data_IF_796963358922
#
_entry.id   IF_796963358922
#
_cell.length_a   1.000
_cell.length_b   1.000
_cell.length_c   1.000
_cell.angle_alpha   90.00
_cell.angle_beta   90.00
_cell.angle_gamma   90.00
#
_symmetry.space_group_name_H-M   'P 1'
#
loop_
_entity.id
_entity.type
_entity.pdbx_description
1 polymer ?
#
# COMPACT_ATOMS: atom_id res chain seq x y z
N UNK A 1 31.80 17.62 3.89
CA UNK A 1 30.67 17.90 5.39
C UNK A 1 29.74 16.45 4.53
N UNK A 2 29.98 15.26 5.58
CA UNK A 2 29.16 14.37 4.67
C UNK A 2 27.73 14.29 5.83
N UNK A 3 26.54 14.64 4.91
CA UNK A 3 25.51 14.63 5.36
C UNK A 3 24.78 13.15 5.71
N UNK A 4 24.94 13.27 7.06
CA UNK A 4 24.43 11.95 7.32
C UNK A 4 22.42 12.08 7.12
N UNK A 5 22.42 11.04 6.64
CA UNK A 5 20.90 11.27 6.49
C UNK A 5 20.23 11.36 7.85
N UNK A 6 19.42 11.98 8.33
CA UNK A 6 19.01 11.66 9.74
C UNK A 6 17.78 10.34 9.42
N UNK A 7 18.03 9.15 10.59
CA UNK A 7 16.92 8.68 10.29
C UNK A 7 15.19 9.24 10.68
N UNK A 8 14.54 8.23 9.82
CA UNK A 8 13.18 8.83 9.79
C UNK A 8 12.25 8.67 11.67
N UNK A 9 12.01 9.96 11.71
CA UNK A 9 11.41 9.75 13.35
C UNK A 9 10.02 9.14 13.06
N UNK A 10 10.15 7.96 14.16
CA UNK A 10 8.71 7.61 13.86
C UNK A 10 7.84 7.52 15.38
N UNK A 11 6.71 7.93 15.56
CA UNK A 11 6.00 7.15 16.28
C UNK A 11 5.00 6.46 16.34
N UNK A 12 5.17 5.28 17.26
CA UNK A 12 4.17 3.99 17.16
C UNK A 12 3.59 4.10 18.57
N UNK A 13 2.15 3.65 18.08
CA UNK A 13 1.50 3.17 19.27
C UNK A 13 1.09 1.92 19.12
N UNK A 14 -0.01 1.31 19.90
CA UNK A 14 -0.26 -0.38 19.55
C UNK A 14 -0.63 -0.78 20.81
N UNK A 15 -1.59 -1.80 20.85
CA UNK A 15 -1.84 -3.10 21.89
C UNK A 15 -0.63 -3.71 22.51
N UNK A 16 -0.92 -3.78 23.79
CA UNK A 16 0.15 -4.16 24.69
C UNK A 16 0.95 -5.62 24.34
N UNK A 17 0.24 -6.55 23.37
CA UNK A 17 0.61 -7.87 22.91
C UNK A 17 1.26 -7.72 21.73
N UNK A 18 1.46 -6.00 21.12
CA UNK A 18 1.80 -6.35 19.47
C UNK A 18 1.35 -6.62 18.32
N UNK A 19 0.07 -7.20 18.41
CA UNK A 19 -0.70 -7.76 17.88
C UNK A 19 -1.15 -6.63 16.59
N UNK A 20 -1.49 -5.52 17.22
CA UNK A 20 -1.89 -4.33 16.35
C UNK A 20 -0.87 -2.94 16.60
N UNK A 21 -0.25 -2.36 15.51
CA UNK A 21 0.73 -1.23 16.16
C UNK A 21 -0.02 0.22 15.18
N UNK A 22 -0.02 1.02 15.21
CA UNK A 22 0.01 2.01 14.21
C UNK A 22 0.55 3.30 14.61
N UNK A 23 0.91 4.31 13.56
CA UNK A 23 2.00 5.28 13.97
C UNK A 23 2.02 6.43 12.67
N UNK A 24 2.91 7.33 13.08
CA UNK A 24 3.49 8.04 11.43
C UNK A 24 5.13 7.43 11.61
N UNK A 25 5.37 8.19 10.51
CA UNK A 25 6.71 7.89 9.70
C UNK A 25 6.75 9.38 9.03
N UNK A 26 7.95 10.16 9.77
CA UNK A 26 8.51 11.57 8.78
C UNK A 26 9.10 10.84 7.75
N UNK A 27 8.74 10.81 6.09
CA UNK A 27 9.15 10.31 5.28
C UNK A 27 10.13 11.17 4.55
N UNK A 28 9.64 12.65 4.50
CA UNK A 28 10.70 13.86 4.36
C UNK A 28 9.81 14.66 5.27
N UNK A 29 10.95 15.78 6.04
CA UNK A 29 10.79 17.06 6.96
C UNK A 29 9.93 17.54 6.54
N UNK A 30 8.54 17.51 7.35
CA UNK A 30 7.45 17.58 7.69
C UNK A 30 6.19 17.24 7.24
N UNK A 31 6.34 15.60 6.28
CA UNK A 31 5.70 15.10 5.35
C UNK A 31 5.31 13.82 6.38
N UNK A 32 4.81 13.12 6.99
CA UNK A 32 4.28 12.06 7.87
C UNK A 32 3.45 11.28 7.38
N UNK A 33 3.57 10.50 6.69
CA UNK A 33 2.84 8.99 6.00
C UNK A 33 2.01 8.13 7.42
N UNK A 34 0.94 8.54 7.94
CA UNK A 34 0.13 7.22 8.68
C UNK A 34 -0.02 5.67 8.34
N UNK A 35 0.26 5.02 8.99
CA UNK A 35 0.12 3.60 8.99
C UNK A 35 -0.22 2.17 9.89
N UNK A 36 -0.65 1.37 9.25
CA UNK A 36 -1.86 0.33 10.69
C UNK A 36 -1.40 -0.71 10.43
N UNK A 37 -1.04 -1.52 10.96
CA UNK A 37 -0.04 -2.96 11.25
C UNK A 37 -1.04 -4.08 12.12
N UNK A 38 -1.63 -5.18 11.75
CA UNK A 38 -2.46 -6.26 12.01
C UNK A 38 -1.45 -7.60 12.00
N UNK A 39 -1.07 -7.76 12.84
CA UNK A 39 -0.39 -9.48 13.44
C UNK A 39 -1.37 -10.49 12.90
N UNK A 40 -1.35 -11.60 12.46
CA UNK A 40 -2.31 -12.97 11.86
C UNK A 40 -2.65 -13.71 13.76
N UNK A 41 -3.74 -13.93 13.97
CA UNK A 41 -3.58 -14.82 14.92
C UNK A 41 -3.39 -16.27 14.33
N UNK A 42 -3.60 -16.75 13.23
CA UNK A 42 -3.35 -17.82 12.71
C UNK A 42 -1.85 -18.11 11.84
N UNK A 43 -1.37 -17.29 12.50
CA UNK A 43 0.70 -16.48 12.51
C UNK A 43 1.21 -18.37 12.44
N UNK A 44 1.30 -19.13 11.57
CA UNK A 44 2.41 -20.35 11.83
C UNK A 44 3.14 -19.87 10.46
N UNK A 45 4.56 -19.84 10.46
CA UNK A 45 5.63 -19.78 9.84
C UNK A 45 6.96 -20.77 10.13
N UNK A 46 6.58 -21.37 8.92
CA UNK A 46 8.41 -22.57 9.17
C UNK A 46 9.10 -21.97 8.11
N UNK A 47 10.65 -22.40 7.76
CA UNK A 47 11.70 -22.30 6.60
C UNK A 47 10.85 -22.72 5.50
N UNK A 48 9.94 -23.97 5.38
CA UNK A 48 9.38 -24.44 4.17
C UNK A 48 8.27 -23.53 3.68
N UNK A 49 7.15 -22.63 4.69
CA UNK A 49 6.06 -22.08 4.62
C UNK A 49 6.59 -20.77 5.74
N UNK A 50 6.95 -20.04 5.14
CA UNK A 50 7.04 -18.75 5.92
C UNK A 50 5.73 -17.91 5.77
N UNK A 51 5.10 -17.17 6.89
CA UNK A 51 4.03 -16.84 6.75
C UNK A 51 4.19 -15.19 6.27
N UNK A 52 3.08 -14.60 5.28
CA UNK A 52 3.20 -13.87 4.68
C UNK A 52 3.14 -12.21 5.06
N UNK A 53 3.56 -10.97 4.56
CA UNK A 53 2.85 -9.74 4.95
C UNK A 53 2.81 -8.99 3.91
N UNK A 54 1.26 -8.78 3.96
CA UNK A 54 0.81 -7.91 2.85
C UNK A 54 0.54 -6.52 2.75
N UNK A 55 1.36 -5.73 2.06
CA UNK A 55 1.19 -3.84 2.03
C UNK A 55 -0.21 -4.04 0.97
N UNK A 56 -0.89 -3.25 1.39
CA UNK A 56 -2.37 -2.53 0.73
C UNK A 56 -1.85 -1.54 0.42
N UNK A 57 -2.45 -1.18 -0.80
CA UNK A 57 -2.05 0.26 -1.13
C UNK A 57 -3.51 0.26 -2.12
N UNK A 58 -3.76 1.31 -1.57
CA UNK A 58 -5.70 1.68 -1.93
C UNK A 58 -5.06 2.98 -3.60
N UNK A 59 -6.20 3.02 -4.36
CA UNK A 59 -6.18 3.63 -5.26
C UNK A 59 -6.67 5.08 -4.91
N UNK A 60 -7.62 6.19 -6.00
CA UNK A 60 -8.32 7.08 -5.97
C UNK A 60 -7.32 7.71 -7.27
N UNK A 61 -6.50 8.42 -7.33
CA UNK A 61 -5.74 8.74 -6.16
C UNK A 61 -5.93 9.37 -4.90
N UNK A 62 -5.64 9.27 -3.86
CA UNK A 62 -6.17 9.84 -2.77
C UNK A 62 -6.86 9.43 -1.49
N UNK A 63 -7.47 8.27 -2.04
CA UNK A 63 -8.45 7.19 -1.31
C UNK A 63 -7.79 6.45 -0.24
N UNK A 64 -8.11 6.68 0.68
CA UNK A 64 -7.67 6.23 2.48
C UNK A 64 -7.33 4.70 2.44
N UNK A 65 -6.05 4.02 2.61
CA UNK A 65 -5.31 2.94 2.86
C UNK A 65 -5.99 2.16 3.89
N UNK A 66 -6.43 3.10 4.54
CA UNK A 66 -7.17 2.51 6.75
C UNK A 66 -8.39 2.74 6.39
N UNK A 67 -9.00 3.47 6.17
CA UNK A 67 -10.42 3.91 5.64
C UNK A 67 -11.10 2.70 5.32
N UNK A 68 -10.60 2.65 3.35
CA UNK A 68 -11.21 1.94 2.51
C UNK A 68 -10.38 0.37 2.63
N UNK A 69 -9.35 0.35 2.64
CA UNK A 69 -8.85 -1.03 2.62
C UNK A 69 -9.08 -1.90 3.75
N UNK A 70 -8.78 -1.25 4.98
CA UNK A 70 -8.60 -1.59 6.21
C UNK A 70 -9.91 -1.79 6.74
N UNK A 71 -11.14 -0.96 6.68
CA UNK A 71 -12.40 -1.04 7.59
C UNK A 71 -13.81 -1.02 6.47
N UNK A 72 -13.46 -1.79 4.79
CA UNK A 72 -14.68 -1.65 4.16
C UNK A 72 -14.23 -2.97 3.64
N UNK A 73 -12.68 -3.27 3.15
CA UNK A 73 -12.52 -4.47 2.29
C UNK A 73 -11.80 -5.79 3.25
N UNK A 74 -10.66 -5.67 3.66
CA UNK A 74 -9.62 -6.61 3.73
C UNK A 74 -9.70 -6.61 4.90
N UNK A 75 -9.50 -5.64 5.98
CA UNK A 75 -9.07 -5.66 7.69
C UNK A 75 -10.04 -6.46 8.51
N UNK A 76 -9.49 -6.44 9.94
CA UNK A 76 -10.23 -7.58 10.23
C UNK A 76 -11.82 -7.00 11.03
N UNK A 77 -11.73 -5.65 11.03
CA UNK A 77 -13.19 -5.06 11.37
C UNK A 77 -13.99 -4.38 10.33
N UNK A 78 -15.25 -4.09 10.24
CA UNK A 78 -15.70 -3.35 9.48
C UNK A 78 -16.14 -2.01 10.11
N UNK A 79 -16.81 -0.83 9.35
CA UNK A 79 -16.46 0.15 9.71
C UNK A 79 -17.69 0.80 10.79
N UNK A 80 -18.34 -0.48 11.12
CA UNK A 80 -18.76 -0.14 12.93
C UNK A 80 -18.36 -0.87 13.98
N UNK A 81 -17.09 -1.35 13.30
CA UNK A 81 -15.91 -1.82 14.12
C UNK A 81 -16.22 -3.30 14.59
N UNK A 82 -17.08 -4.14 13.96
CA UNK A 82 -17.54 -5.50 13.86
C UNK A 82 -16.40 -6.45 13.17
N UNK A 83 -16.06 -7.92 14.00
CA UNK A 83 -15.56 -8.83 13.00
C UNK A 83 -15.44 -9.20 11.75
N UNK A 84 -15.32 -9.35 10.48
CA UNK A 84 -14.79 -9.75 9.29
C UNK A 84 -14.75 -11.75 9.21
N UNK A 85 -15.09 -12.49 8.85
CA UNK A 85 -15.29 -13.65 8.76
C UNK A 85 -14.42 -13.50 7.03
N UNK A 86 -14.50 -12.53 6.39
CA UNK A 86 -13.32 -12.27 5.44
C UNK A 86 -12.21 -11.98 5.08
N UNK A 87 -11.71 -11.54 6.13
CA UNK A 87 -10.71 -10.74 6.29
C UNK A 87 -9.10 -11.25 6.24
N UNK A 88 -8.24 -10.95 5.26
CA UNK A 88 -7.28 -11.20 4.78
C UNK A 88 -6.18 -11.80 5.72
N UNK A 89 -6.25 -11.11 6.81
CA UNK A 89 -5.92 -11.35 8.57
C UNK A 89 -5.73 -13.15 8.79
N UNK A 90 -6.37 -13.44 8.23
CA UNK A 90 -6.63 -15.51 8.68
C UNK A 90 -5.42 -15.93 7.38
N UNK A 91 -4.67 -15.41 6.48
CA UNK A 91 -3.73 -15.66 5.55
C UNK A 91 -2.42 -15.15 5.78
N UNK A 92 -2.38 -13.94 6.03
CA UNK A 92 -1.20 -12.71 6.63
C UNK A 92 -1.21 -12.04 7.26
N UNK A 93 0.03 -11.44 7.61
CA UNK A 93 -0.10 -10.20 8.30
C UNK A 93 -0.47 -9.12 7.71
N UNK A 94 -1.37 -8.02 8.13
CA UNK A 94 -1.64 -6.95 6.92
C UNK A 94 -1.05 -5.47 7.61
N UNK A 95 -0.84 -4.48 6.48
CA UNK A 95 -0.10 -3.29 6.76
C UNK A 95 -1.22 -2.37 6.17
N UNK A 96 -1.97 -1.75 6.86
CA UNK A 96 -2.45 -0.13 5.58
C UNK A 96 -1.26 0.31 5.76
N UNK A 97 -1.29 1.64 4.89
CA UNK A 97 -1.40 2.82 4.93
C UNK A 97 -2.13 4.24 3.94
N UNK A 98 -1.71 5.01 4.47
CA UNK A 98 -3.21 5.99 3.54
C UNK A 98 -1.69 7.19 3.43
N UNK A 99 -1.91 6.65 1.81
CA UNK A 99 -0.98 6.84 0.74
C UNK A 99 -1.66 7.71 -0.55
N UNK A 100 -0.93 9.08 -1.08
CA UNK A 100 0.47 9.56 -0.57
C UNK A 100 0.20 10.77 0.32
N UNK A 101 1.25 11.50 0.99
CA UNK A 101 1.14 11.63 2.16
C UNK A 101 0.35 13.20 1.78
N UNK A 102 -0.82 13.47 2.47
CA UNK A 102 -1.86 14.24 2.83
C UNK A 102 -3.37 13.27 2.43
N UNK A 103 -3.27 11.98 2.44
CA UNK A 103 -4.28 11.25 2.12
C UNK A 103 -4.74 11.12 3.74
N UNK A 104 -6.22 10.75 3.93
CA UNK A 104 -6.66 10.40 5.57
C UNK A 104 -5.99 10.85 6.76
N UNK A 105 -4.82 9.96 7.54
CA UNK A 105 -4.70 10.71 8.09
C UNK A 105 -3.08 10.99 8.18
N UNK A 106 -2.18 10.98 7.21
CA UNK A 106 -0.67 11.47 6.70
C UNK A 106 -1.06 13.07 6.42
N UNK A 107 -0.06 13.68 6.48
CA UNK A 107 -0.06 14.77 6.15
C UNK A 107 1.37 15.54 6.22
N UNK A 108 1.25 16.78 5.70
CA UNK A 108 2.63 17.77 5.22
C UNK A 108 1.96 18.74 6.47
N UNK A 109 2.97 19.29 6.38
CA UNK A 109 3.09 20.71 7.30
C UNK A 109 2.57 22.06 6.40
N UNK A 110 2.73 21.72 4.97
CA UNK A 110 2.76 23.05 4.05
C UNK A 110 2.61 21.86 2.89
N UNK A 111 1.99 22.62 1.69
CA UNK A 111 1.21 21.99 0.34
C UNK A 111 1.88 21.91 -0.31
N UNK A 112 2.47 22.46 -0.32
CA UNK A 112 4.07 22.58 -1.54
C UNK A 112 5.08 21.56 -0.91
N UNK A 113 4.72 20.54 -0.25
CA UNK A 113 4.91 19.29 -0.05
C UNK A 113 4.69 18.19 -0.40
N UNK A 114 3.19 17.90 -1.23
CA UNK A 114 2.44 16.88 -2.00
C UNK A 114 3.41 16.44 -2.62
N UNK A 115 3.18 15.36 -2.65
CA UNK A 115 3.79 14.90 -4.02
C UNK A 115 3.08 14.77 -5.32
N UNK A 116 4.08 15.07 -6.10
CA UNK A 116 3.33 15.48 -8.06
C UNK A 116 3.62 14.44 -8.33
N UNK A 117 4.40 13.32 -8.15
CA UNK A 117 4.58 12.12 -9.05
C UNK A 117 4.82 10.96 -8.42
N UNK A 118 4.55 10.21 -8.84
CA UNK A 118 4.21 8.73 -8.68
C UNK A 118 5.38 8.11 -7.84
N UNK A 119 6.64 8.83 -8.48
CA UNK A 119 7.87 8.14 -7.99
C UNK A 119 7.90 8.81 -6.17
N UNK A 120 7.94 10.15 -6.38
CA UNK A 120 7.96 10.48 -4.91
C UNK A 120 7.21 9.91 -4.12
N UNK A 121 5.75 9.82 -4.61
CA UNK A 121 5.52 8.54 -3.24
C UNK A 121 6.07 7.52 -3.29
N UNK A 122 6.42 6.53 -4.23
CA UNK A 122 6.81 5.40 -4.12
C UNK A 122 8.24 5.75 -3.22
N UNK A 123 9.08 6.86 -2.87
CA UNK A 123 10.13 6.68 -2.56
C UNK A 123 9.54 7.50 -0.93
N UNK A 124 9.09 8.17 -0.90
CA UNK A 124 7.98 8.31 0.40
C UNK A 124 7.97 6.84 1.05
N UNK A 125 6.73 6.45 0.38
CA UNK A 125 6.73 4.99 1.05
C UNK A 125 7.67 4.17 0.96
N UNK A 126 9.15 3.96 0.41
CA UNK A 126 10.52 3.41 0.78
C UNK A 126 10.77 3.45 2.16
N UNK A 127 10.61 5.14 2.08
CA UNK A 127 11.00 5.37 3.66
C UNK A 127 10.36 5.24 4.34
N UNK A 128 8.86 4.53 4.76
CA UNK A 128 7.88 4.17 5.42
C UNK A 128 8.53 2.72 6.11
N UNK A 129 8.80 1.80 4.68
CA UNK A 129 8.76 0.42 5.20
C UNK A 129 10.18 0.50 5.64
N UNK A 130 11.32 1.19 5.01
CA UNK A 130 12.68 1.27 5.84
C UNK A 130 12.16 1.55 7.58
N UNK A 131 11.54 2.58 7.83
CA UNK A 131 11.30 2.46 9.07
C UNK A 131 10.71 1.34 9.87
N UNK A 132 9.71 0.60 9.04
CA UNK A 132 8.94 -0.83 9.32
C UNK A 132 9.39 -1.25 9.29
N UNK A 133 10.77 -1.84 8.13
CA UNK A 133 11.50 -2.98 8.86
C UNK A 133 12.56 -3.28 10.10
N UNK A 134 12.75 -2.00 10.82
CA UNK A 134 13.09 -1.98 12.33
C UNK A 134 12.18 -2.09 13.24
N UNK A 135 11.19 -1.72 12.99
CA UNK A 135 9.77 -1.39 13.85
C UNK A 135 8.76 -2.80 14.63
N UNK A 136 8.81 -3.74 12.77
CA UNK A 136 7.88 -4.59 12.72
C UNK A 136 8.93 -5.95 12.86
N UNK A 137 8.59 -6.62 14.33
CA UNK A 137 9.34 -8.04 13.70
C UNK A 137 8.94 -9.23 12.92
N UNK A 138 7.92 -9.35 12.44
CA UNK A 138 7.70 -10.00 11.56
C UNK A 138 8.42 -9.83 10.29
N UNK A 139 8.62 -8.19 10.14
CA UNK A 139 9.83 -8.38 8.62
C UNK A 139 11.00 -8.27 8.92
N UNK A 140 11.57 -7.99 10.04
CA UNK A 140 13.29 -8.54 10.83
C UNK A 140 13.21 -9.99 10.72
N UNK A 141 12.36 -11.01 11.15
CA UNK A 141 12.70 -11.97 10.63
C UNK A 141 12.26 -12.85 9.54
N UNK A 142 12.35 -11.71 8.29
CA UNK A 142 12.42 -12.48 7.07
C UNK A 142 10.85 -12.53 6.38
N UNK A 143 10.04 -12.28 7.04
CA UNK A 143 8.35 -12.17 6.40
C UNK A 143 8.79 -11.98 4.99
N UNK A 144 7.49 -13.05 3.96
CA UNK A 144 7.80 -12.04 2.70
C UNK A 144 7.18 -11.19 2.39
N UNK A 145 7.16 -10.05 1.73
CA UNK A 145 6.48 -8.98 1.78
C UNK A 145 5.88 -8.98 0.56
N UNK A 146 4.53 -9.01 0.17
CA UNK A 146 3.74 -8.52 -0.95
C UNK A 146 3.15 -7.03 -0.96
N UNK A 147 3.29 -6.21 -2.25
CA UNK A 147 2.87 -5.25 -2.22
C UNK A 147 1.64 -5.77 -2.73
N UNK A 148 0.49 -5.50 -2.68
CA UNK A 148 -1.05 -5.52 -2.65
C UNK A 148 -2.02 -4.34 -3.32
N UNK A 149 -2.53 -3.94 -4.70
CA UNK A 149 -2.98 -2.81 -5.05
C UNK A 149 -4.45 -2.84 -5.62
N UNK A 150 -5.08 -1.95 -5.38
CA UNK A 150 -6.64 -1.71 -6.07
C UNK A 150 -6.27 -0.36 -6.89
N UNK A 151 -7.34 -0.38 -8.10
CA UNK A 151 -7.44 0.66 -8.82
C UNK A 151 -5.99 1.67 -9.09
N UNK A 152 -5.66 2.62 -8.78
CA UNK A 152 -4.53 3.27 -9.05
C UNK A 152 -3.94 3.39 -7.99
N UNK A 153 -3.85 2.55 -7.13
CA UNK A 153 -3.37 1.85 -6.00
C UNK A 153 -2.22 1.19 -6.94
N UNK A 154 -2.62 0.45 -8.08
CA UNK A 154 -1.66 -0.54 -9.41
C UNK A 154 -0.21 0.45 -9.36
N UNK A 155 -0.54 1.47 -9.68
CA UNK A 155 0.43 2.34 -10.11
C UNK A 155 1.41 2.37 -9.08
N UNK A 156 0.70 2.96 -8.15
CA UNK A 156 1.33 3.08 -6.73
C UNK A 156 2.65 1.81 -6.32
N UNK A 157 1.88 0.28 -6.25
CA UNK A 157 2.66 -0.69 -6.63
C UNK A 157 3.54 -1.33 -7.29
N UNK A 158 3.28 -0.44 -8.26
CA UNK A 158 4.55 -0.70 -9.55
C UNK A 158 5.90 -0.19 -9.24
N UNK A 159 5.62 1.15 -9.12
CA UNK A 159 6.53 2.02 -8.77
C UNK A 159 6.90 1.92 -7.04
N UNK A 160 6.71 1.60 -6.17
CA UNK A 160 7.35 1.20 -5.06
C UNK A 160 7.82 -0.58 -5.02
N UNK A 161 7.21 -1.48 -6.18
CA UNK A 161 7.66 -2.32 -6.16
C UNK A 161 9.13 -2.59 -6.65
N UNK A 162 9.33 -1.19 -7.81
CA UNK A 162 10.45 -1.21 -8.11
C UNK A 162 11.62 -0.35 -7.51
N UNK A 163 11.19 0.46 -6.88
CA UNK A 163 12.25 1.02 -5.52
C UNK A 163 12.48 0.36 -4.09
N UNK A 164 11.24 -0.17 -3.80
CA UNK A 164 12.40 -1.56 -2.79
C UNK A 164 12.68 -2.46 -3.36
N UNK A 165 12.50 -2.97 -4.63
CA UNK A 165 13.63 -3.94 -4.95
C UNK A 165 15.03 -3.17 -5.64
N UNK A 166 15.14 -2.20 -5.78
CA UNK A 166 16.29 -1.48 -5.89
C UNK A 166 17.21 -1.14 -4.72
N UNK A 167 16.36 -0.88 -3.43
CA UNK A 167 16.84 -0.63 -2.45
C UNK A 167 17.25 -1.96 -1.36
N UNK A 168 16.59 -3.10 -1.83
CA UNK A 168 17.13 -4.00 -1.48
C UNK A 168 18.11 -4.51 -1.79
N UNK A 169 18.32 -4.49 -3.62
CA UNK A 169 19.68 -4.64 -3.87
C UNK A 169 20.81 -4.06 -3.62
N UNK A 170 20.77 -2.98 -3.22
CA UNK A 170 21.72 -1.88 -2.61
C UNK A 170 21.81 -2.42 -1.32
N UNK A 171 21.31 -3.00 -0.47
CA UNK A 171 21.56 -3.65 0.78
C UNK A 171 21.31 -2.11 1.63
N UNK A 172 20.53 -1.34 1.22
CA UNK A 172 19.89 -0.33 2.23
C UNK A 172 18.55 -0.64 2.73
N UNK A 173 17.99 -1.58 2.38
CA UNK A 173 16.68 -1.75 3.25
C UNK A 173 16.67 -3.69 3.24
N UNK A 174 17.10 -3.97 4.64
CA UNK A 174 16.82 -5.24 4.72
C UNK A 174 15.02 -6.26 5.17
N UNK A 175 14.67 -6.87 3.57
CA UNK A 175 13.41 -7.14 4.01
C UNK A 175 13.68 -8.27 2.57
N UNK A 176 12.47 -9.02 2.32
CA UNK A 176 12.28 -10.14 1.62
C UNK A 176 10.91 -9.36 0.70
N UNK A 177 11.76 -8.95 -0.58
CA UNK A 177 9.79 -8.34 -1.40
C UNK A 177 9.55 -9.57 -2.08
N UNK A 178 9.01 -10.23 -2.00
CA UNK A 178 7.84 -11.50 -2.57
C UNK A 178 7.41 -11.73 -4.08
N UNK A 179 6.54 -10.18 -3.93
CA UNK A 179 5.70 -9.96 -4.70
C UNK A 179 4.95 -8.72 -5.08
N UNK A 180 4.43 -8.25 -5.92
CA UNK A 180 3.35 -7.12 -6.68
C UNK A 180 2.50 -7.64 -7.39
N UNK A 181 1.17 -7.63 -6.40
CA UNK A 181 -0.15 -8.16 -7.26
C UNK A 181 -1.42 -6.93 -6.96
N UNK A 182 -1.93 -6.65 -8.39
CA UNK A 182 -2.42 -5.97 -8.66
C UNK A 182 -4.08 -6.27 -8.92
N UNK A 183 -4.80 -5.74 -7.73
CA UNK A 183 -6.10 -6.28 -8.38
C UNK A 183 -6.80 -4.78 -9.27
N UNK A 184 -7.95 -5.00 -9.80
CA UNK A 184 -8.57 -4.21 -10.96
C UNK A 184 -7.64 -2.71 -11.00
N UNK A 185 -6.60 -2.91 -11.97
CA UNK A 185 -5.57 -1.76 -11.21
C UNK A 185 -5.81 -1.14 -12.72
N UNK A 186 -5.48 0.47 -12.69
CA UNK A 186 -5.38 1.53 -13.45
C UNK A 186 -4.35 1.79 -14.25
N UNK A 187 -3.44 0.95 -15.12
CA UNK A 187 -2.27 0.42 -15.00
C UNK A 187 -1.82 1.80 -16.23
N UNK A 188 -2.42 1.42 -17.64
CA UNK A 188 -2.26 2.21 -19.04
C UNK A 188 -3.58 2.67 -18.97
N UNK A 189 -3.71 4.13 -19.18
CA UNK A 189 -4.63 4.72 -19.54
C UNK A 189 -5.15 4.81 -21.18
N UNK A 190 -4.14 4.46 -22.13
CA UNK A 190 -4.36 4.62 -23.47
C UNK A 190 -5.10 2.92 -23.18
N UNK A 191 -4.80 1.81 -22.86
CA UNK A 191 -5.63 0.73 -22.91
C UNK A 191 -6.67 0.75 -22.18
N UNK A 192 -7.10 1.40 -20.99
CA UNK A 192 -8.46 1.82 -20.22
C UNK A 192 -9.34 2.46 -21.52
N UNK A 193 -8.42 3.47 -21.61
CA UNK A 193 -9.72 4.39 -23.21
C UNK A 193 -10.38 3.61 -24.15
N UNK A 194 -9.38 2.71 -24.44
CA UNK A 194 -9.63 1.81 -25.77
C UNK A 194 -10.13 0.76 -25.26
N UNK A 195 -10.34 0.24 -24.12
CA UNK A 195 -11.18 -1.00 -23.88
C UNK A 195 -12.48 -0.54 -23.50
N UNK A 196 -12.80 0.79 -22.51
CA UNK A 196 -14.04 0.88 -22.08
C UNK A 196 -15.41 0.43 -23.08
N UNK A 197 -15.47 1.46 -24.49
CA UNK A 197 -16.60 1.43 -25.31
C UNK A 197 -16.64 0.28 -26.17
N UNK A 198 -15.60 -0.75 -26.51
CA UNK A 198 -16.15 -2.26 -26.70
C UNK A 198 -17.01 -3.22 -25.42
N UNK A 199 -15.93 -2.66 -24.12
CA UNK A 199 -16.94 -3.79 -22.93
C UNK A 199 -17.92 -3.22 -22.84
N UNK A 200 -18.53 -1.98 -23.06
CA UNK A 200 -19.68 -1.20 -22.40
C UNK A 200 -20.36 -1.45 -23.32
N UNK A 201 -20.68 -1.97 -24.74
CA UNK A 201 -21.23 -2.28 -26.11
C UNK A 201 -21.45 -3.81 -26.09
N UNK A 202 -20.59 -4.81 -25.57
CA UNK A 202 -20.65 -6.18 -24.75
C UNK A 202 -21.44 -6.54 -23.50
N UNK A 203 -21.48 -5.80 -23.02
CA UNK A 203 -22.09 -5.49 -21.52
C UNK A 203 -23.67 -4.70 -21.73
N UNK A 204 -23.73 -4.27 -22.93
CA UNK A 204 -25.32 -3.81 -23.27
C UNK A 204 -25.77 -2.45 -22.42
N UNK A 205 -24.62 -1.93 -21.96
CA UNK A 205 -24.44 -0.34 -21.46
C UNK A 205 -24.46 0.72 -22.49
N UNK A 206 -23.73 0.23 -24.08
CA UNK A 206 -24.17 1.37 -25.02
C UNK A 206 -24.98 1.20 -25.89
N UNK A 207 -25.59 1.36 -27.11
CA UNK A 207 -26.38 0.81 -27.88
C UNK A 207 -25.09 1.56 -29.25
N UNK A 208 -25.60 0.69 -30.54
CA UNK A 208 -24.89 0.65 -31.43
C UNK A 208 -24.16 1.97 -32.33
N UNK A 209 -25.38 2.75 -31.66
CA UNK A 209 -24.83 4.71 -32.27
C UNK A 209 -23.81 4.72 -31.25
N UNK A 210 -23.50 4.60 -29.89
CA UNK A 210 -22.55 5.34 -29.17
C UNK A 210 -20.86 4.50 -29.71
N UNK A 211 -21.35 3.01 -29.86
CA UNK A 211 -20.45 2.05 -29.99
C UNK A 211 -19.47 2.02 -31.35
N UNK A 212 -20.38 2.54 -32.40
CA UNK A 212 -19.73 3.40 -33.67
C UNK A 212 -18.45 4.16 -33.75
N UNK A 213 -19.42 5.38 -32.90
CA UNK A 213 -18.69 6.44 -32.62
C UNK A 213 -17.48 6.21 -32.01
N UNK A 214 -16.78 5.28 -31.25
CA UNK A 214 -16.00 5.22 -30.58
C UNK A 214 -15.08 4.37 -30.68
N UNK A 215 -15.18 3.83 -32.47
CA UNK A 215 -14.38 2.44 -33.33
C UNK A 215 -13.58 3.59 -34.30
N UNK A 216 -13.87 5.14 -34.26
CA UNK A 216 -13.49 6.03 -35.10
C UNK A 216 -12.31 6.76 -34.32
#
# INVERSE_FOLDING_TARGET
SVLRASAAASVTAGNPDGTELWGFVEVRPKANLFWWYYKSPQRVSTPSRPWPTVLWLQGGPGASGVGIGNFMEIGPLDVNLKPRNSTWLQKADLIFMDNPVGVGYSYVEDDSLLVTTDWQAATDATTLLKALAKELPTLQQGSPLFLVAESYGGKYAATLGVSVARAVRAGDLKLKLAGVALGDSWVSPEDFTLAYAPLLLEVSRLDDNAGDAAKK
#
